data_IF_609864513209
#
_entry.id   IF_609864513209
#
_cell.length_a   1.000
_cell.length_b   1.000
_cell.length_c   1.000
_cell.angle_alpha   90.00
_cell.angle_beta   90.00
_cell.angle_gamma   90.00
#
_symmetry.space_group_name_H-M   'P 1'
#
loop_
_entity.id
_entity.type
_entity.pdbx_description
1 polymer ?
#
# COMPACT_ATOMS: atom_id res chain seq x y z
N UNK A 1 64.88 70.43 8.44
CA UNK A 1 65.11 69.48 9.65
C UNK A 1 63.74 68.52 10.14
N UNK A 2 63.14 67.87 8.62
CA UNK A 2 61.81 67.59 8.76
C UNK A 2 61.90 65.95 9.09
N UNK A 3 61.24 65.83 10.52
CA UNK A 3 60.63 64.50 11.26
C UNK A 3 59.84 63.73 10.24
N UNK A 4 59.85 62.83 9.73
CA UNK A 4 59.36 61.59 9.07
C UNK A 4 58.43 60.82 9.85
N UNK A 5 57.82 61.40 10.43
CA UNK A 5 56.59 60.86 11.15
C UNK A 5 56.10 59.47 10.99
N UNK A 6 56.58 58.26 11.73
CA UNK A 6 55.60 57.18 11.25
C UNK A 6 54.26 57.33 11.16
N UNK A 7 54.35 57.03 9.73
CA UNK A 7 52.62 56.77 9.07
C UNK A 7 52.49 55.09 8.50
N UNK A 8 53.65 54.49 8.73
CA UNK A 8 53.88 52.82 8.74
C UNK A 8 52.49 52.05 9.34
N UNK A 9 52.51 52.35 10.37
CA UNK A 9 51.63 51.90 11.23
C UNK A 9 50.15 51.79 10.83
N UNK A 10 49.48 53.34 10.35
CA UNK A 10 48.03 53.31 9.60
C UNK A 10 47.64 52.91 8.33
N UNK A 11 48.77 52.33 7.49
CA UNK A 11 48.52 51.71 6.41
C UNK A 11 48.33 50.10 6.71
N UNK A 12 48.85 49.37 7.46
CA UNK A 12 48.61 48.27 7.88
C UNK A 12 47.35 48.08 8.23
N UNK A 13 46.62 49.24 9.25
CA UNK A 13 45.22 49.29 9.83
C UNK A 13 44.36 49.52 8.63
N UNK A 14 44.54 50.14 7.67
CA UNK A 14 43.87 50.41 6.28
C UNK A 14 43.75 49.11 5.47
N UNK A 15 44.83 48.46 5.73
CA UNK A 15 44.93 47.09 4.94
C UNK A 15 43.76 46.23 5.63
N UNK A 16 44.30 45.82 6.75
CA UNK A 16 43.35 44.69 7.86
C UNK A 16 41.92 45.41 7.76
N UNK A 17 41.30 46.73 7.92
CA UNK A 17 40.16 46.90 7.66
C UNK A 17 39.25 46.31 6.38
N UNK A 18 40.03 46.59 5.08
CA UNK A 18 39.77 46.44 3.81
C UNK A 18 39.53 44.97 3.80
N UNK A 19 40.50 43.69 4.28
CA UNK A 19 40.33 42.80 3.75
C UNK A 19 39.30 41.81 5.06
N UNK A 20 38.64 42.25 6.56
CA UNK A 20 37.59 42.10 6.74
C UNK A 20 36.29 41.90 5.96
N UNK A 21 36.05 43.09 4.92
CA UNK A 21 34.67 43.36 4.50
C UNK A 21 34.91 42.26 3.31
N UNK A 22 36.04 41.74 2.73
CA UNK A 22 36.00 41.03 1.80
C UNK A 22 35.74 39.36 2.25
N UNK A 23 36.07 38.97 3.33
CA UNK A 23 35.42 37.81 4.41
C UNK A 23 34.38 37.91 4.87
N UNK A 24 33.37 39.12 4.51
CA UNK A 24 31.92 38.88 5.31
C UNK A 24 31.10 38.02 3.99
N UNK A 25 31.49 36.29 4.27
CA UNK A 25 30.50 35.69 3.74
C UNK A 25 28.86 35.97 3.23
N UNK A 26 29.14 36.54 1.80
CA UNK A 26 27.54 36.26 1.70
C UNK A 26 26.64 35.37 2.43
N UNK A 27 25.59 35.91 3.08
CA UNK A 27 24.67 34.97 3.56
C UNK A 27 23.85 33.89 3.06
N UNK A 28 24.50 33.14 2.39
CA UNK A 28 23.98 31.58 1.51
C UNK A 28 23.69 30.67 2.59
N UNK A 29 23.51 31.31 3.52
CA UNK A 29 22.56 29.92 4.82
C UNK A 29 21.46 30.00 4.38
N UNK A 30 20.71 28.89 3.76
CA UNK A 30 19.42 28.38 3.15
C UNK A 30 18.69 28.75 4.15
N UNK A 31 17.30 29.65 3.57
CA UNK A 31 16.79 30.32 4.30
C UNK A 31 15.34 29.06 4.83
N UNK A 32 15.46 29.54 6.08
CA UNK A 32 14.54 28.61 7.13
C UNK A 32 13.14 29.10 6.92
N UNK A 33 12.29 28.67 6.77
CA UNK A 33 10.55 28.84 7.22
C UNK A 33 9.72 28.41 7.58
N UNK A 34 9.06 29.15 8.14
CA UNK A 34 8.53 28.26 9.55
C UNK A 34 6.99 27.90 8.16
N UNK A 35 6.98 26.18 8.74
CA UNK A 35 5.88 25.45 7.50
C UNK A 35 4.87 24.97 8.03
N UNK A 36 3.79 25.25 8.58
CA UNK A 36 2.72 25.06 9.55
C UNK A 36 1.10 25.28 8.74
N UNK A 37 0.31 23.86 8.87
CA UNK A 37 -0.78 23.87 8.22
C UNK A 37 -1.37 22.91 9.00
N UNK A 38 -2.60 22.27 8.15
CA UNK A 38 -3.87 20.89 8.99
C UNK A 38 -3.60 20.25 7.79
N UNK A 39 -3.58 18.70 8.43
CA UNK A 39 -3.88 17.54 7.84
C UNK A 39 -5.04 16.99 7.55
N UNK A 40 -5.83 16.85 6.65
CA UNK A 40 -7.28 16.63 6.99
C UNK A 40 -7.49 15.16 5.85
N UNK A 41 -8.32 14.74 6.20
CA UNK A 41 -9.23 13.67 5.36
C UNK A 41 -10.31 14.63 3.83
N UNK A 42 -10.49 13.84 2.84
CA UNK A 42 -11.51 14.18 1.79
C UNK A 42 -12.45 15.09 2.60
N UNK A 43 -12.90 13.97 3.35
CA UNK A 43 -14.51 14.39 4.42
C UNK A 43 -14.16 15.36 5.91
N UNK A 44 -12.81 16.31 5.39
CA UNK A 44 -12.56 17.10 6.04
C UNK A 44 -12.59 16.82 8.35
N UNK A 45 -11.99 15.27 8.19
CA UNK A 45 -11.39 15.01 9.30
C UNK A 45 -10.37 15.00 9.80
N UNK A 46 -9.79 15.56 10.74
CA UNK A 46 -8.61 16.26 11.12
C UNK A 46 -7.60 14.69 11.43
N UNK A 47 -6.49 14.81 10.71
CA UNK A 47 -6.08 13.33 10.83
C UNK A 47 -4.74 14.06 12.07
N UNK A 48 -4.55 13.64 12.92
CA UNK A 48 -4.31 13.15 14.76
C UNK A 48 -2.83 12.30 14.06
N UNK A 49 -1.80 12.21 14.88
CA UNK A 49 -0.54 11.41 14.79
C UNK A 49 -0.36 10.97 13.88
N UNK A 50 0.06 12.21 12.77
CA UNK A 50 0.54 11.56 11.33
C UNK A 50 1.86 12.15 11.68
N UNK A 51 2.89 11.42 10.92
CA UNK A 51 4.52 12.08 11.31
C UNK A 51 4.74 12.47 9.63
N UNK A 52 5.21 13.77 9.87
CA UNK A 52 6.01 14.58 8.75
C UNK A 52 7.57 14.48 8.80
N UNK A 53 8.12 13.47 7.70
CA UNK A 53 9.21 13.28 7.77
C UNK A 53 10.03 14.54 7.06
N UNK A 54 10.90 15.39 6.75
CA UNK A 54 11.52 15.84 6.15
C UNK A 54 13.25 15.34 5.60
N UNK A 55 12.70 15.12 4.22
CA UNK A 55 13.83 14.57 3.17
C UNK A 55 15.56 14.42 3.63
N UNK A 56 15.64 16.06 3.82
CA UNK A 56 16.33 16.93 3.77
C UNK A 56 17.50 16.82 5.19
N UNK A 57 16.83 17.42 6.31
CA UNK A 57 17.13 17.08 7.62
C UNK A 57 16.65 16.07 8.40
N UNK A 58 16.09 15.21 8.13
CA UNK A 58 15.45 13.64 8.41
C UNK A 58 14.81 14.67 9.99
N UNK A 59 13.95 15.37 10.43
CA UNK A 59 13.62 16.00 11.04
C UNK A 59 11.79 15.96 11.12
N UNK A 60 11.25 14.80 12.09
CA UNK A 60 10.16 14.17 12.27
C UNK A 60 9.05 15.33 13.39
N UNK A 61 7.73 16.31 12.87
CA UNK A 61 6.89 16.47 13.32
C UNK A 61 5.77 15.42 13.10
N UNK A 62 4.69 15.43 14.50
CA UNK A 62 3.40 14.88 14.36
C UNK A 62 2.52 16.05 14.63
N UNK A 63 1.67 15.50 14.06
CA UNK A 63 0.25 16.28 14.30
C UNK A 63 -0.31 16.14 15.60
N UNK A 64 -0.88 17.06 15.95
CA UNK A 64 -2.40 16.99 17.27
C UNK A 64 -3.54 16.47 16.91
N UNK A 65 -4.22 16.57 17.76
CA UNK A 65 -5.47 16.50 17.85
C UNK A 65 -6.77 17.04 17.11
N UNK A 66 -6.09 18.33 16.64
CA UNK A 66 -6.54 19.19 15.42
C UNK A 66 -6.17 19.05 14.00
N UNK A 67 -5.46 18.07 13.71
CA UNK A 67 -4.49 17.61 12.78
C UNK A 67 -3.40 18.91 12.76
N UNK A 68 -2.93 19.79 12.94
CA UNK A 68 -2.36 20.73 13.04
C UNK A 68 -0.53 20.43 13.37
N UNK A 69 0.32 20.78 12.03
CA UNK A 69 1.20 20.52 12.23
C UNK A 69 2.21 21.81 12.15
N UNK A 70 3.71 21.98 12.79
CA UNK A 70 4.38 22.97 12.93
C UNK A 70 6.02 22.22 12.48
N UNK A 71 6.72 23.11 11.69
CA UNK A 71 7.67 23.05 11.02
C UNK A 71 8.63 24.02 10.70
N UNK A 72 10.16 23.44 10.82
CA UNK A 72 11.03 25.01 9.98
C UNK A 72 11.32 24.16 9.04
N UNK A 73 11.33 24.33 7.65
CA UNK A 73 12.03 23.79 6.47
C UNK A 73 12.60 24.68 5.95
N UNK A 74 13.45 24.24 4.46
CA UNK A 74 13.74 24.73 3.87
C UNK A 74 12.64 24.94 2.30
N UNK A 75 12.32 26.07 1.50
CA UNK A 75 11.68 26.38 0.32
C UNK A 75 12.85 24.99 -0.50
N UNK A 76 11.43 24.69 -1.25
CA UNK A 76 11.77 23.09 -2.37
C UNK A 76 11.69 22.15 -1.40
N UNK A 77 11.84 21.88 0.59
CA UNK A 77 12.12 20.84 0.98
C UNK A 77 10.91 19.78 0.86
N UNK A 78 11.17 18.55 0.51
CA UNK A 78 10.35 17.29 0.71
C UNK A 78 9.91 16.67 1.57
N UNK A 79 8.44 16.79 2.31
CA UNK A 79 7.92 15.55 3.35
C UNK A 79 6.95 15.06 3.38
N UNK A 80 7.33 14.01 3.78
CA UNK A 80 6.50 12.67 3.63
C UNK A 80 5.77 13.14 4.95
N UNK A 81 4.32 12.88 4.33
CA UNK A 81 3.57 12.20 5.88
C UNK A 81 3.41 10.84 5.83
N UNK A 82 3.31 10.61 6.64
CA UNK A 82 3.33 9.03 7.20
C UNK A 82 2.13 8.93 8.67
N UNK A 83 1.34 7.61 7.83
CA UNK A 83 0.66 7.46 9.11
C UNK A 83 -0.27 5.80 8.81
N UNK A 84 -0.34 5.31 10.03
CA UNK A 84 -0.79 3.94 9.97
C UNK A 84 -1.78 3.74 8.69
N UNK A 85 -2.63 4.62 8.69
CA UNK A 85 -3.97 3.97 8.09
C UNK A 85 -4.22 5.05 6.74
N UNK A 86 -2.92 5.67 6.17
CA UNK A 86 -3.22 6.55 5.23
C UNK A 86 -2.13 6.00 3.91
N UNK A 87 -2.48 6.67 2.88
CA UNK A 87 -1.56 6.60 2.11
C UNK A 87 -0.16 7.51 2.34
N UNK A 88 0.65 7.14 1.76
CA UNK A 88 1.89 8.00 1.76
C UNK A 88 1.99 8.77 0.61
N UNK A 89 2.20 10.24 1.25
CA UNK A 89 2.00 11.33 0.45
C UNK A 89 3.58 12.33 0.65
N UNK A 90 3.61 12.90 -0.76
CA UNK A 90 4.71 13.81 -0.10
C UNK A 90 4.25 14.87 -0.39
N UNK A 91 4.62 16.12 0.32
CA UNK A 91 4.02 17.42 0.22
C UNK A 91 5.55 18.38 0.03
N UNK A 92 5.69 18.92 -1.17
CA UNK A 92 6.63 20.23 -1.17
C UNK A 92 6.65 21.24 -0.39
N UNK A 93 7.42 21.91 0.06
CA UNK A 93 7.60 23.31 0.84
C UNK A 93 7.32 24.25 -0.53
N UNK A 94 6.60 25.32 -0.42
CA UNK A 94 6.41 26.39 -0.97
C UNK A 94 7.70 27.07 -0.68
N UNK A 95 8.15 28.43 -1.78
CA UNK A 95 8.81 29.62 -1.39
C UNK A 95 8.33 30.28 -0.76
N UNK A 96 7.30 30.22 -0.90
CA UNK A 96 5.91 31.28 -0.07
C UNK A 96 5.32 30.51 0.60
N UNK A 97 5.00 30.14 1.48
CA UNK A 97 3.68 29.26 2.11
C UNK A 97 2.73 30.49 2.27
N UNK A 98 1.55 29.73 1.84
CA UNK A 98 0.42 29.89 2.42
C UNK A 98 -0.01 30.35 4.03
N UNK A 99 -0.66 31.30 4.31
CA UNK A 99 -0.61 30.59 6.22
C UNK A 99 -1.28 29.69 6.36
N UNK A 100 -0.98 28.49 6.59
CA UNK A 100 -1.67 27.42 7.40
C UNK A 100 -2.68 26.68 6.20
N UNK A 101 -1.78 26.05 4.65
CA UNK A 101 -2.43 25.40 4.23
C UNK A 101 -3.36 24.38 4.93
N UNK A 102 -4.21 23.85 4.22
CA UNK A 102 -5.37 22.69 4.52
C UNK A 102 -4.75 21.77 3.14
N UNK A 103 -4.08 20.68 3.36
CA UNK A 103 -3.58 19.10 3.04
C UNK A 103 -4.39 18.50 2.96
N UNK A 104 -5.26 18.06 2.00
CA UNK A 104 -5.51 16.59 1.63
C UNK A 104 -5.15 15.30 1.57
N UNK A 105 -5.46 14.32 2.42
CA UNK A 105 -4.40 12.98 2.51
C UNK A 105 -5.79 12.19 2.37
N UNK A 106 -5.25 11.03 1.93
CA UNK A 106 -6.09 9.69 1.78
C UNK A 106 -5.63 8.60 2.60
N UNK A 107 -7.07 7.56 2.72
CA UNK A 107 -6.80 6.23 3.36
C UNK A 107 -6.37 5.38 2.37
N UNK A 108 -5.14 4.47 2.91
CA UNK A 108 -4.72 3.65 2.50
C UNK A 108 -5.87 2.39 2.39
N UNK A 109 -6.34 2.20 1.39
CA UNK A 109 -7.23 1.28 1.21
C UNK A 109 -5.91 0.22 0.92
N UNK A 110 -6.24 -0.94 1.62
CA UNK A 110 -5.54 -2.23 1.35
C UNK A 110 -6.61 -3.12 1.04
N UNK A 111 -6.35 -3.32 -0.45
CA UNK A 111 -7.75 -4.51 -0.83
C UNK A 111 -6.90 -5.51 -0.70
N UNK A 112 -7.40 -5.81 -0.23
CA UNK A 112 -7.61 -7.85 0.15
C UNK A 112 -7.76 -8.35 -0.73
N UNK A 113 -6.54 -8.56 -1.79
CA UNK A 113 -6.92 -9.23 -3.27
C UNK A 113 -7.14 -10.60 -3.08
N UNK A 114 -8.64 -10.56 -3.46
CA UNK A 114 -9.49 -11.99 -3.19
C UNK A 114 -8.23 -13.18 -3.51
N UNK A 115 -7.89 -14.04 -2.91
CA UNK A 115 -7.28 -15.10 -3.19
C UNK A 115 -7.98 -16.09 -4.07
N UNK A 116 -8.18 -15.84 -5.33
CA UNK A 116 -9.31 -16.62 -6.10
C UNK A 116 -8.09 -18.10 -6.23
N UNK A 117 -8.67 -19.10 -5.41
CA UNK A 117 -8.08 -20.10 -5.03
C UNK A 117 -8.73 -20.87 -6.66
N UNK A 118 -8.23 -21.11 -7.42
CA UNK A 118 -8.65 -21.81 -8.73
C UNK A 118 -8.90 -23.25 -8.02
N UNK A 119 -9.20 -23.42 -7.08
CA UNK A 119 -9.56 -25.12 -6.23
C UNK A 119 -10.81 -25.30 -6.71
N UNK A 120 -11.67 -24.89 -7.38
CA UNK A 120 -13.17 -25.78 -7.93
C UNK A 120 -12.90 -26.17 -9.35
N UNK A 121 -12.14 -25.54 -10.04
CA UNK A 121 -11.73 -25.84 -11.37
C UNK A 121 -10.94 -27.17 -10.96
N UNK A 122 -10.07 -27.42 -10.30
CA UNK A 122 -9.47 -28.01 -10.03
C UNK A 122 -9.74 -29.64 -9.20
N UNK A 123 -10.26 -29.06 -8.09
CA UNK A 123 -11.48 -29.79 -7.66
C UNK A 123 -12.88 -30.51 -8.88
N UNK A 124 -13.31 -29.77 -9.78
CA UNK A 124 -13.91 -30.07 -10.46
C UNK A 124 -13.51 -31.39 -11.57
N UNK A 125 -12.17 -30.65 -12.17
CA UNK A 125 -11.67 -31.81 -12.89
C UNK A 125 -11.31 -32.90 -11.83
N UNK A 126 -10.93 -33.02 -11.60
CA UNK A 126 -10.77 -34.19 -10.02
C UNK A 126 -11.84 -34.82 -9.99
N UNK A 127 -13.25 -33.94 -10.11
CA UNK A 127 -14.55 -35.28 -9.95
C UNK A 127 -15.13 -36.03 -10.90
N UNK A 128 -14.58 -35.06 -12.23
CA UNK A 128 -14.74 -35.24 -12.99
C UNK A 128 -14.20 -36.79 -13.36
N UNK A 129 -13.57 -36.69 -13.75
CA UNK A 129 -11.93 -37.97 -13.55
C UNK A 129 -12.26 -39.03 -13.00
N UNK A 130 -12.88 -38.97 -11.82
CA UNK A 130 -12.95 -39.82 -10.94
C UNK A 130 -14.45 -40.81 -11.51
N UNK A 131 -15.23 -39.78 -11.52
CA UNK A 131 -16.66 -40.16 -12.01
C UNK A 131 -16.47 -40.80 -13.34
N UNK A 132 -15.78 -40.59 -14.39
CA UNK A 132 -15.48 -41.37 -15.67
C UNK A 132 -15.07 -42.72 -15.33
N UNK A 133 -13.25 -42.41 -14.16
CA UNK A 133 -13.23 -43.84 -13.72
C UNK A 133 -14.02 -44.87 -12.91
N UNK A 134 -15.40 -44.08 -12.35
CA UNK A 134 -16.10 -45.24 -11.63
C UNK A 134 -17.17 -45.73 -12.71
N UNK A 135 -17.62 -44.94 -12.92
CA UNK A 135 -18.23 -45.34 -14.52
C UNK A 135 -17.64 -46.51 -15.57
N UNK A 136 -16.23 -46.52 -15.63
CA UNK A 136 -15.75 -47.55 -16.60
C UNK A 136 -15.42 -48.77 -15.61
N UNK A 137 -15.13 -48.64 -14.27
CA UNK A 137 -15.14 -49.88 -13.21
C UNK A 137 -16.42 -50.91 -13.25
N UNK A 138 -17.97 -49.69 -13.31
CA UNK A 138 -19.12 -50.55 -13.31
C UNK A 138 -19.63 -51.17 -14.50
N UNK A 139 -19.19 -50.19 -15.56
CA UNK A 139 -19.30 -50.95 -16.56
C UNK A 139 -18.32 -52.82 -16.75
N UNK A 140 -17.04 -52.20 -16.45
CA UNK A 140 -16.74 -53.77 -16.50
C UNK A 140 -17.05 -55.24 -15.79
N UNK A 141 -17.94 -54.17 -14.37
CA UNK A 141 -18.50 -55.15 -13.23
C UNK A 141 -20.05 -55.56 -13.96
N UNK A 142 -19.93 -55.32 -15.02
CA UNK A 142 -21.40 -55.78 -15.69
C UNK A 142 -22.66 -54.87 -15.28
N UNK A 143 -22.47 -53.52 -14.55
CA UNK A 143 -23.87 -52.67 -14.50
C UNK A 143 -23.64 -51.90 -15.24
N UNK A 144 -24.63 -52.25 -16.35
CA UNK A 144 -24.75 -51.19 -17.22
C UNK A 144 -25.76 -50.50 -16.79
N UNK A 145 -25.85 -48.69 -16.66
CA UNK A 145 -26.22 -48.06 -16.44
C UNK A 145 -27.90 -47.95 -17.14
N UNK A 146 -28.90 -48.01 -17.42
CA UNK A 146 -29.94 -48.29 -17.98
C UNK A 146 -30.56 -46.65 -17.63
N UNK A 147 -30.16 -45.88 -18.47
CA UNK A 147 -30.50 -44.30 -18.84
C UNK A 147 -31.61 -44.75 -18.73
N UNK A 148 -32.94 -44.60 -18.06
CA UNK A 148 -34.24 -44.25 -17.92
C UNK A 148 -34.58 -42.69 -19.03
N UNK A 149 -34.36 -42.61 -20.20
CA UNK A 149 -34.66 -41.51 -20.37
C UNK A 149 -36.26 -41.11 -20.27
N UNK A 150 -36.52 -40.72 -18.90
CA UNK A 150 -37.80 -39.82 -18.79
C UNK A 150 -37.96 -38.74 -19.51
N UNK A 151 -38.93 -38.91 -20.48
CA UNK A 151 -39.42 -37.99 -21.36
C UNK A 151 -40.03 -36.81 -20.45
N UNK A 152 -39.84 -36.90 -19.21
CA UNK A 152 -40.35 -35.58 -18.72
C UNK A 152 -38.87 -34.80 -17.98
N UNK A 153 -38.86 -33.68 -18.81
CA UNK A 153 -37.87 -32.83 -18.17
C UNK A 153 -38.67 -31.76 -17.54
N UNK A 154 -38.03 -32.54 -16.07
CA UNK A 154 -38.53 -31.66 -14.47
C UNK A 154 -37.52 -30.91 -14.53
N UNK A 155 -37.84 -29.39 -14.78
CA UNK A 155 -36.38 -28.39 -14.75
C UNK A 155 -36.11 -28.22 -13.01
N UNK A 156 -36.85 -28.75 -12.22
CA UNK A 156 -35.82 -28.95 -10.79
C UNK A 156 -35.47 -30.29 -10.21
N UNK A 157 -34.76 -31.06 -11.46
CA UNK A 157 -34.07 -32.24 -11.25
C UNK A 157 -32.59 -32.10 -10.84
N UNK A 158 -32.12 -31.86 -9.56
CA UNK A 158 -31.11 -32.03 -9.08
C UNK A 158 -30.12 -33.59 -9.67
N UNK A 159 -30.65 -34.59 -10.08
CA UNK A 159 -30.11 -35.82 -11.20
C UNK A 159 -29.92 -35.88 -12.16
N UNK A 160 -29.47 -34.58 -13.02
CA UNK A 160 -28.89 -34.65 -14.07
C UNK A 160 -27.61 -35.22 -14.39
N UNK A 161 -26.82 -35.10 -13.04
CA UNK A 161 -25.34 -35.59 -12.41
C UNK A 161 -25.65 -37.24 -11.99
N UNK A 162 -26.51 -38.04 -11.49
CA UNK A 162 -26.69 -38.43 -10.63
C UNK A 162 -27.01 -40.22 -11.87
N UNK A 163 -25.78 -40.95 -11.60
CA UNK A 163 -25.44 -41.61 -12.35
C UNK A 163 -27.04 -43.18 -12.36
N UNK A 164 -27.58 -43.03 -12.13
CA UNK A 164 -29.09 -44.15 -12.11
C UNK A 164 -28.42 -45.35 -11.20
N UNK A 165 -27.52 -44.79 -10.59
CA UNK A 165 -27.28 -46.37 -9.67
C UNK A 165 -28.32 -46.75 -8.15
N UNK A 166 -29.35 -47.40 -8.78
CA UNK A 166 -29.62 -47.75 -7.95
C UNK A 166 -29.34 -48.99 -7.18
N UNK A 167 -27.56 -48.73 -6.43
CA UNK A 167 -27.05 -49.95 -5.94
C UNK A 167 -28.65 -50.24 -4.73
N UNK A 168 -28.44 -51.90 -4.80
CA UNK A 168 -30.01 -52.39 -3.96
C UNK A 168 -28.47 -52.88 -2.64
N UNK A 169 -29.05 -52.72 -1.31
CA UNK A 169 -28.14 -52.80 -0.39
C UNK A 169 -27.59 -54.46 -0.29
N UNK A 170 -28.05 -55.09 -1.14
CA UNK A 170 -27.91 -56.63 -1.50
C UNK A 170 -26.57 -56.70 -2.63
N UNK A 171 -26.27 -55.37 -3.07
CA UNK A 171 -25.26 -55.68 -4.26
C UNK A 171 -23.79 -55.25 -3.59
N UNK A 172 -23.96 -54.46 -2.72
CA UNK A 172 -22.34 -53.79 -1.84
C UNK A 172 -22.29 -55.14 -0.88
N UNK A 173 -23.19 -56.32 -0.45
CA UNK A 173 -22.15 -57.52 -0.23
C UNK A 173 -21.82 -58.21 -1.37
N UNK A 174 -22.51 -58.11 -2.34
CA UNK A 174 -21.41 -58.75 -3.44
C UNK A 174 -20.35 -58.36 -3.96
N UNK A 175 -19.94 -56.64 -3.73
CA UNK A 175 -18.83 -56.04 -3.98
C UNK A 175 -17.79 -56.61 -3.17
N UNK A 176 -17.59 -57.00 -1.99
CA UNK A 176 -16.97 -57.26 -0.61
C UNK A 176 -16.67 -58.70 -0.70
N UNK A 177 -17.80 -59.58 -1.12
CA UNK A 177 -17.16 -61.16 -1.31
C UNK A 177 -16.23 -61.47 -2.35
N UNK A 178 -16.15 -60.71 -3.33
CA UNK A 178 -15.03 -61.40 -3.96
C UNK A 178 -13.77 -60.47 -4.17
N UNK A 179 -13.05 -60.85 -2.74
CA UNK A 179 -11.44 -60.61 -2.99
C UNK A 179 -11.03 -62.04 -2.14
N UNK A 180 -10.63 -62.92 -2.84
CA UNK A 180 -10.03 -64.38 -2.51
C UNK A 180 -9.08 -64.51 -4.15
#
# INVERSE_FOLDING_TARGET
MFAQKNMRPLSIFVFCIVTVRLFAQTDDKAKLVNFDGYLMLEDSIPVENAYLINYRSMKIVATDSTGYFKTLAQPGDSLMVNHLTLEPQIIHVPESPARKPIIPVNYRIYRIAPVVTNSYQYQMKNFEKNMKKMYAELHELGFTSHVYKSTRLNPYNPDEFNPGLTIRPGDLIRLFKRKK
#
